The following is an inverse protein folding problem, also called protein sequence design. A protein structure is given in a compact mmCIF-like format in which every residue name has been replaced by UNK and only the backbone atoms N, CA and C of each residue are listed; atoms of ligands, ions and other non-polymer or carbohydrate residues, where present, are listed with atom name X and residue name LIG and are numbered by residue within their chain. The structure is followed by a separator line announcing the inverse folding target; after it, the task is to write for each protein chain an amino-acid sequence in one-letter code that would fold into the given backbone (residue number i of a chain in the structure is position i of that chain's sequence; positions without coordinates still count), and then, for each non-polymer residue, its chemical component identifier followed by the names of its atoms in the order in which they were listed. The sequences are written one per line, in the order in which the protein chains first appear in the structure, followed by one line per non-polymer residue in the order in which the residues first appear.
data_IF_100440051705
#
_entry.id   IF_100440051705
#
_cell.length_a   1.000
_cell.length_b   1.000
_cell.length_c   1.000
_cell.angle_alpha   90.00
_cell.angle_beta   90.00
_cell.angle_gamma   90.00
#
_symmetry.space_group_name_H-M   'P 1'
#
loop_
_entity.id
_entity.type
_entity.pdbx_description
1 polymer ?
#
# COMPACT_ATOMS: atom_id res chain seq x y z
N UNK A 1 -23.32 16.84 2.68
CA UNK A 1 -22.92 15.48 3.69
C UNK A 1 -21.58 15.58 4.43
N UNK A 2 -21.55 15.96 5.99
CA UNK A 2 -20.03 16.38 6.07
C UNK A 2 -19.32 15.12 6.06
N UNK A 3 -18.38 14.48 5.48
CA UNK A 3 -17.66 13.37 5.72
C UNK A 3 -16.69 13.86 7.19
N UNK A 4 -16.77 13.58 8.39
CA UNK A 4 -16.18 14.41 9.79
C UNK A 4 -15.10 13.62 9.01
N UNK A 5 -13.69 13.64 9.49
CA UNK A 5 -12.60 13.65 9.44
C UNK A 5 -12.60 12.62 10.84
N UNK A 6 -11.72 11.32 10.61
CA UNK A 6 -11.50 10.51 12.13
C UNK A 6 -10.66 11.87 13.24
N UNK A 7 -11.06 11.30 14.62
CA UNK A 7 -9.75 12.09 15.18
C UNK A 7 -8.41 11.51 15.35
N UNK A 8 -7.59 13.03 15.71
CA UNK A 8 -6.13 12.43 15.36
C UNK A 8 -5.79 11.03 16.36
N UNK A 9 -6.35 10.85 17.37
CA UNK A 9 -5.96 9.45 18.26
C UNK A 9 -6.79 7.91 17.38
N UNK A 10 -7.48 8.42 16.61
CA UNK A 10 -8.04 7.17 15.47
C UNK A 10 -6.92 6.94 14.39
N UNK A 11 -6.58 8.31 13.79
CA UNK A 11 -5.42 7.94 12.89
C UNK A 11 -4.29 7.51 13.47
N UNK A 12 -3.82 7.71 13.96
CA UNK A 12 -2.73 7.15 15.71
C UNK A 12 -2.46 5.93 15.32
N UNK A 13 -3.60 5.69 15.96
CA UNK A 13 -3.88 4.35 16.29
C UNK A 13 -3.58 3.11 14.92
N UNK A 14 -4.40 3.70 14.00
CA UNK A 14 -4.49 3.07 13.10
C UNK A 14 -3.02 3.16 12.46
N UNK A 15 -2.58 3.94 12.22
CA UNK A 15 -1.07 4.00 11.56
C UNK A 15 0.67 2.99 12.89
N UNK A 16 -0.26 2.84 14.26
CA UNK A 16 0.57 2.05 14.95
C UNK A 16 0.43 0.32 14.74
N UNK A 17 -0.86 0.03 14.81
CA UNK A 17 -1.44 -1.09 14.24
C UNK A 17 -0.68 -1.67 12.59
N UNK A 18 -0.32 -0.47 11.82
CA UNK A 18 -0.16 -0.49 10.76
C UNK A 18 1.49 -1.28 11.05
N UNK A 19 2.32 -0.31 11.61
CA UNK A 19 3.73 -0.59 11.72
C UNK A 19 3.95 -2.22 12.57
N UNK A 20 2.93 -2.26 13.61
CA UNK A 20 3.10 -3.12 14.44
C UNK A 20 2.43 -4.54 13.43
N UNK A 21 1.34 -4.63 12.38
CA UNK A 21 1.61 -5.59 11.83
C UNK A 21 2.60 -6.04 10.63
N UNK A 22 3.09 -4.93 10.43
CA UNK A 22 4.12 -4.88 9.26
C UNK A 22 5.18 -5.77 9.66
N UNK A 23 5.70 -5.34 10.88
CA UNK A 23 6.76 -6.00 11.74
C UNK A 23 6.49 -7.51 12.40
N UNK A 24 5.17 -7.93 12.18
CA UNK A 24 4.86 -9.18 13.07
C UNK A 24 4.81 -10.23 11.23
N UNK A 25 4.24 -9.33 10.32
CA UNK A 25 3.86 -9.85 8.84
C UNK A 25 6.02 -10.57 8.49
N UNK A 26 6.79 -9.88 8.69
CA UNK A 26 8.26 -9.70 7.96
C UNK A 26 8.95 -10.89 8.99
N UNK A 27 8.75 -11.07 10.70
CA UNK A 27 8.95 -11.93 11.50
C UNK A 27 8.49 -13.87 10.85
N UNK A 28 7.29 -13.68 10.62
CA UNK A 28 6.33 -14.82 10.43
C UNK A 28 7.00 -14.83 8.97
N UNK A 29 7.08 -13.94 7.94
CA UNK A 29 7.59 -14.70 6.47
C UNK A 29 8.59 -15.09 7.03
N UNK A 30 10.00 -15.19 7.83
CA UNK A 30 11.50 -15.06 7.96
C UNK A 30 11.27 -16.81 9.00
N UNK A 31 10.47 -16.90 9.89
CA UNK A 31 10.12 -17.65 10.22
C UNK A 31 10.61 -19.90 9.76
N UNK A 32 10.73 -19.65 9.09
CA UNK A 32 10.94 -20.79 8.19
C UNK A 32 9.93 -21.92 7.92
N UNK A 33 8.74 -21.25 9.26
CA UNK A 33 7.28 -22.18 9.51
C UNK A 33 6.48 -22.59 8.23
N UNK A 34 6.44 -23.54 7.39
CA UNK A 34 5.05 -23.57 6.12
C UNK A 34 3.58 -22.71 6.09
N UNK A 35 3.51 -22.77 7.76
CA UNK A 35 1.88 -22.44 8.04
C UNK A 35 2.43 -20.99 8.22
N UNK A 36 3.09 -20.63 8.50
CA UNK A 36 3.44 -18.90 9.00
C UNK A 36 3.38 -18.14 7.63
N UNK A 37 4.19 -18.83 6.70
CA UNK A 37 3.97 -18.50 5.60
C UNK A 37 2.30 -18.55 4.46
N UNK A 38 1.82 -19.84 4.75
CA UNK A 38 0.24 -19.91 4.35
C UNK A 38 -0.28 -18.70 5.00
N UNK A 39 0.03 -18.50 6.01
CA UNK A 39 -0.73 -17.30 6.52
C UNK A 39 -0.53 -15.74 5.82
N UNK A 40 0.64 -15.39 6.03
CA UNK A 40 1.48 -14.66 4.89
C UNK A 40 0.93 -14.07 3.35
N UNK A 41 0.83 -15.35 2.94
CA UNK A 41 0.23 -15.76 1.76
C UNK A 41 -0.60 -14.17 0.90
N UNK A 42 -1.67 -14.27 1.87
CA UNK A 42 -2.89 -13.03 0.94
C UNK A 42 -2.74 -11.51 1.38
N UNK A 43 -1.41 -10.91 2.23
CA UNK A 43 -0.77 -9.93 2.35
C UNK A 43 0.21 -9.78 1.52
N UNK A 44 0.82 -10.73 1.14
CA UNK A 44 2.19 -10.69 -0.21
C UNK A 44 1.02 -10.49 -1.65
N UNK A 45 0.09 -11.84 -1.70
CA UNK A 45 -0.77 -11.51 -2.85
C UNK A 45 -1.05 -9.91 -3.20
N UNK A 46 -1.64 -8.78 -2.24
CA UNK A 46 -2.00 -7.75 -2.27
C UNK A 46 -1.10 -6.64 -2.16
N UNK A 47 0.21 -7.28 -1.49
CA UNK A 47 1.04 -6.61 -1.70
C UNK A 47 2.20 -6.20 -3.07
N UNK A 48 2.42 -7.35 -3.83
CA UNK A 48 2.77 -8.07 -5.11
C UNK A 48 2.06 -7.69 -6.21
N UNK A 49 0.35 -7.39 -5.87
CA UNK A 49 -0.55 -7.09 -7.13
C UNK A 49 -0.04 -5.22 -7.27
N UNK A 50 -0.11 -4.51 -5.95
CA UNK A 50 0.19 -3.17 -5.92
C UNK A 50 1.49 -2.21 -6.70
N UNK A 51 2.20 -3.58 -6.73
CA UNK A 51 3.60 -3.29 -7.67
C UNK A 51 3.38 -3.46 -8.73
N UNK A 52 2.59 -4.60 -9.36
CA UNK A 52 2.02 -5.24 -10.53
C UNK A 52 1.51 -3.61 -11.27
N UNK A 53 0.03 -3.15 -10.58
CA UNK A 53 -0.95 -2.24 -10.60
C UNK A 53 -0.66 -1.10 -11.17
N UNK A 54 0.47 -0.45 -10.20
CA UNK A 54 1.00 0.42 -10.14
C UNK A 54 1.92 0.60 -11.29
N UNK A 55 2.81 -0.43 -11.06
CA UNK A 55 3.77 -0.33 -12.55
C UNK A 55 3.22 -0.39 -14.03
N UNK A 56 2.38 -1.02 -14.19
CA UNK A 56 1.29 -0.75 -15.23
C UNK A 56 0.78 0.85 -15.76
N UNK A 57 -0.17 1.21 -14.20
CA UNK A 57 -0.89 2.72 -14.38
C UNK A 57 0.43 3.79 -14.59
N UNK A 58 2.15 3.50 -14.36
CA UNK A 58 3.07 4.76 -14.23
C UNK A 58 3.67 4.57 -15.70
N UNK A 59 3.31 3.24 -16.28
CA UNK A 59 4.24 3.23 -18.13
C UNK A 59 5.35 2.53 -17.37
N UNK A 60 5.38 1.39 -16.31
CA UNK A 60 6.40 0.57 -15.66
C UNK A 60 6.25 -0.82 -16.33
N UNK A 61 7.15 -1.56 -16.89
CA UNK A 61 6.95 -3.12 -18.00
C UNK A 61 7.14 -3.70 -16.97
N UNK A 62 5.98 -4.31 -16.53
CA UNK A 62 6.29 -5.45 -15.64
C UNK A 62 6.41 -6.81 -16.24
N UNK A 63 7.47 -7.10 -15.86
CA UNK A 63 7.96 -8.67 -16.55
C UNK A 63 7.80 -9.87 -15.95
N UNK A 64 7.72 -9.80 -14.51
CA UNK A 64 7.39 -10.75 -13.96
C UNK A 64 6.28 -10.88 -12.77
N UNK A 65 5.28 -11.90 -12.35
CA UNK A 65 4.68 -11.69 -11.12
C UNK A 65 4.76 -13.31 -10.77
N UNK A 66 5.15 -13.58 -9.56
CA UNK A 66 4.81 -14.60 -8.65
C UNK A 66 4.47 -14.43 -7.40
N UNK A 67 3.63 -15.22 -6.80
CA UNK A 67 3.10 -15.22 -5.35
C UNK A 67 3.14 -16.70 -5.08
N UNK A 68 3.85 -17.68 -5.54
CA UNK A 68 4.18 -19.23 -5.19
C UNK A 68 5.62 -18.93 -4.39
N UNK A 69 5.23 -19.27 -2.74
CA UNK A 69 6.44 -19.21 -2.30
C UNK A 69 7.45 -20.34 -2.61
N UNK A 70 8.73 -19.79 -2.47
CA UNK A 70 9.76 -20.35 -3.11
C UNK A 70 11.00 -20.40 -2.02
N UNK A 71 11.94 -21.30 -1.55
CA UNK A 71 12.72 -21.42 -0.89
C UNK A 71 14.41 -20.97 -1.63
N UNK A 72 14.72 -19.91 -1.25
CA UNK A 72 16.13 -19.12 -2.16
C UNK A 72 17.05 -19.02 -0.58
N UNK A 73 17.86 -19.32 -0.75
CA UNK A 73 19.52 -18.29 0.32
C UNK A 73 19.19 -18.33 1.79
N UNK A 74 18.97 -19.64 2.59
CA UNK A 74 18.22 -20.30 3.31
C UNK A 74 16.67 -19.49 3.91
N UNK A 75 16.22 -19.02 2.90
CA UNK A 75 15.18 -18.19 3.60
C UNK A 75 13.70 -18.86 2.81
N UNK A 76 12.25 -17.91 2.68
CA UNK A 76 11.46 -18.38 2.06
C UNK A 76 11.38 -16.91 0.94
N UNK A 77 11.11 -16.89 -0.17
CA UNK A 77 10.61 -16.00 -0.90
C UNK A 77 9.30 -16.25 -1.38
N UNK A 78 8.20 -15.41 -0.72
CA UNK A 78 6.53 -15.40 -0.39
C UNK A 78 5.78 -15.32 -1.93
N UNK A 79 6.51 -14.39 -2.32
CA UNK A 79 6.28 -13.32 -3.91
C UNK A 79 7.33 -12.95 -4.64
N UNK A 80 7.05 -12.57 -5.77
CA UNK A 80 7.90 -11.09 -6.62
C UNK A 80 7.33 -11.03 -7.52
N UNK A 81 7.04 -9.52 -7.77
CA UNK A 81 7.50 -8.63 -8.95
C UNK A 81 8.50 -8.18 -9.63
N UNK A 82 9.12 -8.55 -11.04
CA UNK A 82 9.76 -7.36 -11.49
C UNK A 82 9.28 -6.96 -12.66
N UNK A 83 9.56 -5.68 -12.31
CA UNK A 83 9.37 -4.59 -13.73
C UNK A 83 10.41 -3.70 -13.80
N UNK A 84 10.86 -2.98 -15.06
CA UNK A 84 11.41 -2.14 -15.83
C UNK A 84 11.04 -0.79 -15.16
N UNK A 85 12.05 -0.15 -14.46
CA UNK A 85 11.12 1.36 -13.96
C UNK A 85 11.48 1.88 -14.88
N UNK A 86 11.19 3.11 -15.43
CA UNK A 86 10.90 4.16 -16.07
C UNK A 86 10.75 5.36 -14.90
N UNK A 87 11.27 6.85 -15.41
CA UNK A 87 11.42 7.93 -14.48
C UNK A 87 10.18 8.31 -13.95
N UNK A 88 8.73 7.89 -14.89
CA UNK A 88 7.40 8.31 -14.12
C UNK A 88 6.90 6.74 -12.98
N UNK A 89 7.65 5.97 -13.34
CA UNK A 89 6.98 4.36 -12.76
C UNK A 89 7.57 4.09 -11.43
N UNK A 90 9.26 4.85 -11.21
CA UNK A 90 10.24 3.87 -10.68
C UNK A 90 9.66 3.93 -9.03
N UNK A 91 9.51 5.19 -8.72
CA UNK A 91 9.13 5.97 -7.21
C UNK A 91 7.36 5.42 -7.02
N UNK A 92 6.80 5.43 -7.61
CA UNK A 92 5.05 5.23 -7.36
C UNK A 92 5.08 3.84 -7.48
N UNK A 93 6.01 2.96 -8.57
CA UNK A 93 5.45 1.34 -8.51
C UNK A 93 6.35 1.25 -6.77
N UNK A 94 7.43 1.94 -6.79
CA UNK A 94 8.18 0.68 -5.17
C UNK A 94 7.58 1.08 -4.01
N UNK A 95 6.68 2.62 -4.13
CA UNK A 95 6.02 3.07 -2.93
C UNK A 95 4.00 2.35 -2.97
N UNK A 96 4.22 1.54 -3.98
CA UNK A 96 2.93 1.38 -4.34
C UNK A 96 2.05 0.42 -3.28
N UNK A 97 2.66 -0.28 -2.27
CA UNK A 97 2.06 -1.39 -1.09
C UNK A 97 1.35 -0.22 0.24
N UNK A 98 2.09 1.23 -0.29
CA UNK A 98 1.77 2.54 0.97
C UNK A 98 0.47 2.73 0.67
N UNK A 99 -0.29 2.51 -0.74
CA UNK A 99 -1.20 2.78 -0.93
C UNK A 99 -2.31 2.04 -0.64
N UNK A 100 -2.13 0.41 -0.23
CA UNK A 100 -3.02 0.32 1.51
C UNK A 100 -3.37 0.93 2.41
N UNK A 101 -2.66 1.69 2.70
CA UNK A 101 -2.46 2.50 4.03
C UNK A 101 -4.56 3.65 3.63
N UNK A 102 -4.22 4.24 2.45
CA UNK A 102 -4.80 5.24 2.18
C UNK A 102 -6.17 4.21 2.09
N UNK A 103 -6.40 3.04 1.35
CA UNK A 103 -7.18 2.46 1.02
C UNK A 103 -7.85 1.74 1.98
N UNK A 104 -7.24 1.64 3.30
CA UNK A 104 -7.25 1.01 4.82
C UNK A 104 -8.12 2.74 5.42
N UNK A 105 -7.91 3.62 5.36
CA UNK A 105 -8.27 4.95 5.85
C UNK A 105 -9.28 5.07 5.12
N UNK A 106 -9.90 5.12 3.98
CA UNK A 106 -10.99 5.57 3.42
C UNK A 106 -12.10 4.31 3.89
N UNK A 107 -11.79 3.07 3.68
CA UNK A 107 -12.61 2.01 4.38
C UNK A 107 -13.66 2.46 5.66
N UNK A 108 -12.26 3.07 6.65
CA UNK A 108 -12.50 3.76 8.03
C UNK A 108 -13.45 4.69 7.88
N UNK A 109 -13.23 5.62 7.02
CA UNK A 109 -14.05 6.63 6.99
C UNK A 109 -15.28 6.62 6.16
N UNK A 110 -15.42 5.50 5.43
CA UNK A 110 -16.78 5.51 5.00
C UNK A 110 -17.49 4.31 5.43
N UNK A 111 -17.20 3.54 6.45
CA UNK A 111 -17.73 2.54 7.47
C UNK A 111 -19.33 2.76 7.80
N UNK A 112 -19.52 3.82 8.03
CA UNK A 112 -20.55 4.73 8.71
C UNK A 112 -21.73 4.19 7.33
N UNK A 113 -21.59 4.40 6.11
CA UNK A 113 -22.11 4.09 5.14
C UNK A 113 -22.09 2.71 4.76
N UNK A 114 -21.75 1.57 5.58
CA UNK A 114 -22.00 0.26 5.08
C UNK A 114 -22.90 -0.23 5.30
N UNK A 115 -23.94 -1.60 4.31
CA UNK A 115 -25.24 -1.83 4.13
C UNK A 115 -25.44 -2.45 6.15
N UNK A 116 -26.59 -2.65 6.75
CA UNK A 116 -26.87 -2.94 8.06
C UNK A 116 -26.32 -4.49 8.01
N UNK A 117 -26.29 -5.17 6.87
CA UNK A 117 -25.98 -6.60 7.36
C UNK A 117 -24.60 -7.29 7.16
N UNK A 118 -23.84 -6.11 7.20
CA UNK A 118 -22.69 -6.06 7.06
C UNK A 118 -22.18 -6.30 8.38
N UNK A 119 -21.60 -7.46 8.52
CA UNK A 119 -20.51 -7.50 9.89
C UNK A 119 -19.63 -6.94 10.37
N UNK A 120 -19.92 -6.26 11.73
CA UNK A 120 -19.15 -5.50 12.11
C UNK A 120 -17.28 -5.83 12.04
N UNK A 121 -16.98 -6.91 12.28
CA UNK A 121 -15.78 -7.74 12.64
C UNK A 121 -15.08 -7.37 10.89
N UNK A 122 -16.26 -7.16 10.38
CA UNK A 122 -15.37 -6.89 8.60
C UNK A 122 -14.24 -6.04 8.46
N UNK A 123 -15.17 -4.90 9.23
CA UNK A 123 -13.72 -3.81 8.99
C UNK A 123 -12.15 -4.20 9.50
N UNK A 124 -12.33 -4.99 10.68
CA UNK A 124 -10.80 -4.80 11.52
C UNK A 124 -9.78 -5.66 10.28
N UNK A 125 -10.43 -7.11 9.73
CA UNK A 125 -10.17 -8.35 8.65
C UNK A 125 -9.49 -7.17 7.16
N UNK A 126 -10.61 -6.22 7.25
CA UNK A 126 -10.17 -5.12 5.86
C UNK A 126 -8.38 -4.01 6.14
N UNK A 127 -9.06 -3.41 7.39
CA UNK A 127 -8.06 -3.02 8.34
C UNK A 127 -6.81 -3.44 8.59
N UNK A 128 -6.86 -4.57 9.10
CA UNK A 128 -5.82 -5.91 9.09
C UNK A 128 -4.91 -6.27 8.05
N UNK A 129 -5.37 -6.32 6.74
CA UNK A 129 -5.15 -6.96 5.62
C UNK A 129 -4.41 -5.52 5.00
N UNK A 130 -4.56 -4.12 4.83
CA UNK A 130 -4.57 -3.34 4.59
C UNK A 130 -2.81 -2.97 5.13
N UNK A 131 -3.02 -3.02 7.13
CA UNK A 131 -1.89 -2.76 7.70
C UNK A 131 -0.71 -3.97 6.97
N UNK A 132 -1.39 -5.28 6.68
CA UNK A 132 0.08 -6.20 6.48
C UNK A 132 0.28 -5.83 5.52
N UNK A 133 -0.36 -5.87 4.12
CA UNK A 133 -0.10 -5.41 3.03
C UNK A 133 1.23 -4.26 3.26
N UNK A 134 0.80 -3.05 3.44
CA UNK A 134 1.26 -2.08 2.95
C UNK A 134 2.92 -1.72 3.10
N UNK A 135 3.85 -3.06 3.95
CA UNK A 135 4.61 -2.57 4.32
C UNK A 135 6.08 -3.00 3.52
N UNK A 136 6.81 -1.63 3.15
CA UNK A 136 7.74 -1.69 1.74
C UNK A 136 8.75 -2.90 2.06
N UNK A 137 8.89 -3.33 1.18
CA UNK A 137 10.64 -4.31 1.50
C UNK A 137 11.87 -3.30 0.97
N UNK A 138 13.03 -3.82 1.42
CA UNK A 138 14.03 -3.31 1.26
C UNK A 138 14.87 -3.03 0.07
N UNK A 139 14.15 -4.09 -0.63
CA UNK A 139 14.06 -3.91 -2.54
C UNK A 139 13.58 -2.59 -2.99
N UNK A 140 12.51 -1.97 -2.23
CA UNK A 140 11.89 -1.28 -2.40
C UNK A 140 12.24 0.14 -2.25
N UNK A 141 12.68 0.28 -1.27
CA UNK A 141 13.41 1.37 -0.85
C UNK A 141 14.86 1.86 -1.30
N UNK A 142 15.51 0.94 -1.80
CA UNK A 142 16.62 0.83 -2.29
C UNK A 142 16.11 1.65 -4.06
N UNK A 143 14.71 0.95 -4.41
CA UNK A 143 14.75 1.61 -5.42
C UNK A 143 13.94 2.88 -6.01
N UNK A 144 13.40 3.00 -4.83
CA UNK A 144 13.17 5.11 -4.67
C UNK A 144 14.72 5.40 -4.71
N UNK A 145 15.61 5.22 -3.30
CA UNK A 145 16.85 6.23 -3.42
C UNK A 145 17.74 6.10 -4.55
N UNK A 146 17.59 4.61 -5.17
CA UNK A 146 18.50 5.34 -6.32
C UNK A 146 17.45 5.72 -7.61
N UNK A 147 16.16 6.20 -7.53
CA UNK A 147 15.49 7.13 -8.50
C UNK A 147 14.83 8.54 -7.80
N UNK A 148 15.84 9.31 -7.11
CA UNK A 148 15.86 10.59 -6.91
C UNK A 148 14.79 11.06 -7.93
N UNK A 149 14.87 11.31 -8.81
CA UNK A 149 14.27 12.16 -10.17
C UNK A 149 12.64 11.59 -10.07
N UNK A 150 12.10 10.17 -9.81
CA UNK A 150 11.17 9.72 -10.18
C UNK A 150 10.60 9.96 -8.53
N UNK A 151 11.12 10.03 -7.69
CA UNK A 151 10.39 10.26 -5.97
C UNK A 151 10.33 12.03 -6.26
N UNK A 152 11.14 12.76 -6.80
CA UNK A 152 11.27 14.69 -6.80
C UNK A 152 9.69 14.78 -7.66
N UNK A 153 9.72 14.35 -8.77
CA UNK A 153 8.60 14.33 -9.51
C UNK A 153 7.29 14.28 -9.11
N UNK A 154 6.73 12.81 -8.63
CA UNK A 154 5.81 12.22 -7.79
C UNK A 154 5.51 13.31 -6.40
N UNK A 155 6.74 13.44 -5.76
CA UNK A 155 6.66 14.60 -4.36
C UNK A 155 6.01 16.05 -4.99
N UNK A 156 6.64 16.22 -6.11
CA UNK A 156 6.50 17.83 -6.63
C UNK A 156 5.09 17.76 -6.70
N UNK A 157 4.60 16.41 -7.69
CA UNK A 157 2.96 16.63 -8.32
C UNK A 157 2.19 16.72 -7.04
N UNK A 158 2.40 15.65 -5.96
CA UNK A 158 1.70 15.53 -4.95
C UNK A 158 1.31 17.11 -4.25
N UNK A 159 2.51 17.42 -3.73
CA UNK A 159 2.26 18.71 -3.31
C UNK A 159 1.38 19.90 -3.96
N UNK A 160 2.22 19.86 -5.34
CA UNK A 160 0.76 20.91 -6.19
C UNK A 160 -0.35 20.66 -6.22
N UNK A 161 -0.68 19.12 -6.21
CA UNK A 161 -2.43 18.94 -6.16
C UNK A 161 -2.71 19.62 -4.49
N UNK A 162 -2.50 19.32 -3.73
CA UNK A 162 -2.55 18.94 -2.25
C UNK A 162 -2.85 20.92 -2.22
N UNK A 163 -1.82 21.89 -2.64
CA UNK A 163 -1.54 23.08 -2.57
C UNK A 163 -2.80 23.65 -3.23
N UNK A 164 -3.14 23.45 -4.66
CA UNK A 164 -4.15 24.05 -5.01
C UNK A 164 -4.96 23.07 -5.89
N UNK A 165 -5.69 22.16 -4.94
CA UNK A 165 -6.86 21.34 -4.68
C UNK A 165 -8.11 22.43 -4.37
N UNK A 166 -7.99 23.40 -3.13
CA UNK A 166 -8.66 24.29 -2.61
C UNK A 166 -8.74 25.46 -4.08
N UNK A 167 -8.11 26.42 -4.79
CA UNK A 167 -8.55 27.27 -6.00
C UNK A 167 -8.73 26.34 -6.81
N UNK A 168 -8.69 25.11 -7.46
CA UNK A 168 -9.45 24.17 -8.57
C UNK A 168 -10.55 24.24 -7.88
N UNK A 169 -11.11 23.83 -7.39
CA UNK A 169 -12.36 23.69 -6.59
C UNK A 169 -13.22 24.64 -6.46
N UNK A 170 -12.64 25.80 -5.60
CA UNK A 170 -13.72 27.29 -5.36
C UNK A 170 -13.73 27.41 -7.35
N UNK A 171 -12.45 27.81 -8.26
CA UNK A 171 -13.20 27.90 -9.82
C UNK A 171 -14.29 27.00 -10.50
N UNK A 172 -14.77 25.12 -9.74
CA UNK A 172 -15.73 24.61 -9.98
C UNK A 172 -17.13 25.13 -9.62
N UNK A 173 -16.60 25.87 -8.39
CA UNK A 173 -18.32 26.11 -7.76
C UNK A 173 -19.03 27.57 -8.18
N UNK A 174 -17.93 28.43 -8.74
CA UNK A 174 -18.23 29.54 -9.73
C UNK A 174 -18.43 29.66 -10.92
N UNK A 175 -19.03 28.87 -11.26
CA UNK A 175 -19.54 27.98 -12.54
C UNK A 175 -20.74 27.58 -12.85
#
# INVERSE_FOLDING_TARGET
MNILLPGPPLIIGFLVVSVVMGALHRRLSSSGSFIAILYCLPFTVMHETAHFMVALLTGGRPSSFSIWPRRAGGGWVLGSVNAVPTILSAAPTALAPLGWLVIGYYVMVLWDFRPVWMPEYLIVVVLYACSAACTPSWQDIKVVIRNPFSLFLWAGAAYMAITLWPAMWASLQGR
#
